data_IF_794396113503
#
_entry.id   IF_794396113503
#
_cell.length_a   1.000
_cell.length_b   1.000
_cell.length_c   1.000
_cell.angle_alpha   90.00
_cell.angle_beta   90.00
_cell.angle_gamma   90.00
#
_symmetry.space_group_name_H-M   'P 1'
#
loop_
_entity.id
_entity.type
_entity.pdbx_description
1 polymer ?
#
# COMPACT_ATOMS: atom_id res chain seq x y z
N UNK A 1 -3.99 -11.32 -36.10
CA UNK A 1 -5.18 -10.61 -35.69
C UNK A 1 -6.29 -12.10 -35.24
N UNK A 2 -6.29 -12.21 -34.05
CA UNK A 2 -6.89 -12.80 -33.17
C UNK A 2 -6.53 -13.36 -31.76
N UNK A 3 -6.32 -12.14 -30.83
CA UNK A 3 -5.89 -12.73 -29.57
C UNK A 3 -6.33 -11.54 -28.44
N UNK A 4 -7.23 -10.84 -28.85
CA UNK A 4 -7.41 -9.66 -28.03
C UNK A 4 -8.65 -10.45 -27.08
N UNK A 5 -9.44 -11.50 -27.76
CA UNK A 5 -10.77 -11.76 -27.35
C UNK A 5 -10.95 -12.59 -26.22
N UNK A 6 -10.14 -13.43 -25.74
CA UNK A 6 -9.55 -14.30 -24.84
C UNK A 6 -9.51 -14.48 -23.75
N UNK A 7 -8.94 -13.28 -22.76
CA UNK A 7 -9.29 -13.37 -21.52
C UNK A 7 -10.32 -12.39 -21.41
N UNK A 8 -11.56 -12.69 -21.33
CA UNK A 8 -12.74 -11.59 -20.66
C UNK A 8 -12.57 -11.23 -19.13
N UNK A 9 -13.08 -9.78 -18.68
CA UNK A 9 -12.80 -9.42 -17.49
C UNK A 9 -13.41 -10.42 -16.30
N UNK A 10 -12.89 -11.03 -15.24
CA UNK A 10 -12.94 -11.39 -13.99
C UNK A 10 -13.45 -10.74 -13.20
N UNK A 11 -15.00 -11.02 -11.87
CA UNK A 11 -15.35 -10.37 -10.89
C UNK A 11 -15.09 -11.36 -9.39
N UNK A 12 -15.63 -10.00 -8.32
CA UNK A 12 -15.76 -10.97 -7.65
C UNK A 12 -16.15 -10.14 -6.35
N UNK A 13 -17.25 -10.21 -5.99
CA UNK A 13 -18.01 -9.12 -4.92
C UNK A 13 -18.39 -7.57 -5.60
N UNK A 14 -17.87 -6.48 -5.16
CA UNK A 14 -18.02 -5.05 -5.69
C UNK A 14 -16.80 -5.02 -6.84
N UNK A 15 -15.86 -6.05 -6.83
CA UNK A 15 -14.70 -5.86 -7.53
C UNK A 15 -15.10 -6.81 -8.76
N UNK A 16 -15.99 -5.63 -9.81
CA UNK A 16 -16.19 -5.82 -11.21
C UNK A 16 -15.81 -6.20 -12.61
N UNK A 17 -14.64 -5.46 -12.29
CA UNK A 17 -13.19 -5.27 -13.71
C UNK A 17 -12.13 -6.06 -13.33
N UNK A 18 -11.95 -7.05 -13.05
CA UNK A 18 -10.44 -7.63 -12.77
C UNK A 18 -9.73 -8.43 -14.18
N UNK A 19 -8.87 -7.25 -14.65
CA UNK A 19 -8.11 -7.70 -16.00
C UNK A 19 -6.79 -7.56 -15.51
N UNK A 20 -6.09 -7.74 -16.71
CA UNK A 20 -4.49 -8.02 -16.50
C UNK A 20 -3.64 -6.52 -16.02
N UNK A 21 -2.83 -6.57 -15.09
CA UNK A 21 -1.92 -7.79 -14.53
C UNK A 21 -2.90 -8.56 -13.61
N UNK A 22 -4.41 -8.49 -12.86
CA UNK A 22 -4.53 -9.03 -12.04
C UNK A 22 -5.70 -10.52 -12.59
N UNK A 23 -5.45 -11.18 -11.71
CA UNK A 23 -6.30 -12.83 -12.37
C UNK A 23 -7.18 -13.11 -11.11
N UNK A 24 -7.94 -13.69 -10.75
CA UNK A 24 -8.55 -14.57 -9.72
C UNK A 24 -7.97 -16.25 -9.85
N UNK A 25 -7.87 -16.79 -9.16
CA UNK A 25 -7.32 -18.24 -8.81
C UNK A 25 -8.63 -19.21 -9.37
N UNK A 26 -8.44 -19.40 -10.55
CA UNK A 26 -9.29 -20.37 -11.65
C UNK A 26 -9.14 -19.73 -13.18
N UNK A 27 -8.70 -18.49 -13.24
CA UNK A 27 -8.37 -17.54 -14.28
C UNK A 27 -8.24 -18.92 -15.28
N UNK A 28 -8.11 -18.87 -16.72
CA UNK A 28 -7.19 -19.31 -17.83
C UNK A 28 -5.75 -19.35 -17.49
N UNK A 29 -5.05 -20.34 -17.76
CA UNK A 29 -3.52 -20.84 -17.85
C UNK A 29 -2.77 -18.74 -18.64
N UNK A 30 -3.57 -18.42 -19.49
CA UNK A 30 -2.78 -17.27 -20.16
C UNK A 30 -3.91 -15.83 -19.87
N UNK A 31 -4.60 -16.14 -18.93
CA UNK A 31 -5.00 -14.95 -18.15
C UNK A 31 -4.74 -14.23 -16.79
N UNK A 32 -4.22 -13.02 -16.97
CA UNK A 32 -3.18 -12.29 -16.17
C UNK A 32 -1.81 -12.74 -15.47
N UNK A 33 -1.11 -11.91 -14.36
CA UNK A 33 0.04 -12.52 -14.10
C UNK A 33 -0.44 -13.62 -12.27
N UNK A 34 0.29 -14.32 -12.44
CA UNK A 34 0.36 -15.24 -11.30
C UNK A 34 0.70 -14.35 -10.08
N UNK A 35 1.53 -13.60 -10.40
CA UNK A 35 2.21 -12.58 -8.96
C UNK A 35 1.44 -11.47 -8.78
N UNK A 36 0.17 -11.60 -9.34
CA UNK A 36 -1.07 -10.72 -9.29
C UNK A 36 -2.28 -11.28 -8.80
N UNK A 37 -2.21 -12.38 -8.43
CA UNK A 37 -3.33 -13.28 -8.01
C UNK A 37 -3.90 -12.92 -6.74
N UNK A 38 -5.55 -12.67 -7.41
CA UNK A 38 -6.48 -12.70 -6.26
C UNK A 38 -7.43 -13.84 -6.01
N UNK A 39 -7.63 -13.63 -4.34
CA UNK A 39 -8.69 -14.78 -4.08
C UNK A 39 -9.96 -14.24 -4.16
N UNK A 40 -11.03 -15.07 -4.50
CA UNK A 40 -12.34 -14.29 -3.76
C UNK A 40 -13.41 -15.49 -2.88
N UNK A 41 -13.22 -14.88 -1.58
CA UNK A 41 -13.86 -15.82 -0.96
C UNK A 41 -14.89 -14.86 0.13
N UNK A 42 -16.23 -16.00 0.13
CA UNK A 42 -17.29 -15.31 0.73
C UNK A 42 -17.57 -14.04 0.29
N UNK A 43 -17.01 -14.00 -1.50
CA UNK A 43 -17.73 -12.80 -2.28
C UNK A 43 -17.23 -11.51 -2.20
N UNK A 44 -15.80 -11.77 -1.31
CA UNK A 44 -15.38 -10.49 -1.13
C UNK A 44 -13.83 -11.05 -1.70
N UNK A 45 -13.42 -9.72 -2.84
CA UNK A 45 -11.92 -10.00 -3.46
C UNK A 45 -10.75 -9.74 -2.56
N UNK A 46 -10.06 -10.66 -1.98
CA UNK A 46 -8.74 -10.51 -0.92
C UNK A 46 -7.53 -10.74 -1.74
N UNK A 47 -6.76 -9.97 -1.38
CA UNK A 47 -5.23 -9.65 -1.44
C UNK A 47 -4.47 -10.26 -0.57
N UNK A 48 -3.39 -11.46 -0.89
CA UNK A 48 -2.98 -11.66 0.11
C UNK A 48 -1.44 -11.46 0.30
N UNK A 49 -1.23 -10.48 1.16
CA UNK A 49 0.21 -9.27 0.53
C UNK A 49 0.89 -9.72 1.70
N UNK A 50 2.50 -10.10 1.38
CA UNK A 50 3.29 -10.81 2.47
C UNK A 50 2.70 -11.85 3.35
N UNK A 51 2.87 -12.11 4.64
CA UNK A 51 2.24 -12.44 5.68
C UNK A 51 0.84 -12.04 6.04
N UNK A 52 0.37 -10.89 5.56
CA UNK A 52 -0.94 -10.48 5.57
C UNK A 52 -2.17 -11.03 4.38
N UNK A 53 -3.46 -10.69 4.83
CA UNK A 53 -4.71 -10.83 4.25
C UNK A 53 -5.37 -9.53 4.29
N UNK A 54 -5.18 -9.25 2.80
CA UNK A 54 -6.50 -7.88 3.18
C UNK A 54 -7.47 -8.03 2.03
N UNK A 55 -8.88 -6.77 2.23
CA UNK A 55 -9.85 -6.91 1.38
C UNK A 55 -9.64 -6.00 0.24
N UNK A 56 -9.64 -6.28 -1.03
CA UNK A 56 -9.44 -5.22 -2.21
C UNK A 56 -10.66 -4.09 -1.68
N UNK A 57 -10.24 -2.89 -2.16
CA UNK A 57 -11.80 -2.10 -2.03
C UNK A 57 -11.88 -1.47 -3.13
N UNK A 58 -10.73 -0.92 -3.95
CA UNK A 58 -10.58 -0.63 -5.63
C UNK A 58 -9.39 -1.11 -6.20
N UNK A 59 -9.36 -1.60 -7.38
CA UNK A 59 -8.35 -1.52 -8.82
C UNK A 59 -8.29 -0.61 -9.11
N UNK A 60 -7.28 0.23 -9.74
CA UNK A 60 -7.04 1.39 -10.50
C UNK A 60 -6.04 0.85 -11.57
N UNK A 61 -6.44 1.14 -12.92
CA UNK A 61 -5.76 0.83 -14.04
C UNK A 61 -5.14 1.87 -14.57
N UNK A 62 -5.79 3.47 -14.10
CA UNK A 62 -4.70 4.53 -14.80
C UNK A 62 -3.65 5.17 -14.12
N UNK A 63 -4.40 4.72 -12.55
CA UNK A 63 -2.30 4.93 -11.71
C UNK A 63 -1.64 4.26 -11.14
N UNK A 64 -2.34 2.73 -11.86
CA UNK A 64 -1.38 1.54 -11.35
C UNK A 64 -1.36 1.18 -10.12
N UNK A 65 -2.68 1.55 -9.21
CA UNK A 65 -2.58 1.25 -7.86
C UNK A 65 -3.99 0.02 -7.65
N UNK A 66 -3.64 -0.60 -6.44
CA UNK A 66 -4.62 -1.04 -5.77
C UNK A 66 -5.19 -0.58 -4.21
N UNK A 67 -5.97 -0.53 -3.89
CA UNK A 67 -6.36 -0.24 -2.72
C UNK A 67 -6.99 -1.30 -1.70
N UNK A 68 -6.63 -1.48 -0.74
CA UNK A 68 -6.80 -2.40 0.36
C UNK A 68 -6.71 -2.09 1.99
N UNK A 69 -7.73 -2.86 2.57
CA UNK A 69 -8.37 -2.51 3.75
C UNK A 69 -8.07 -3.76 4.82
N UNK A 70 -7.40 -3.50 6.15
CA UNK A 70 -7.00 -4.42 7.22
C UNK A 70 -8.62 -5.05 7.03
N UNK A 71 -8.72 -6.19 7.45
CA UNK A 71 -10.07 -7.19 7.76
C UNK A 71 -10.12 -7.35 9.03
N UNK A 72 -8.91 -6.66 9.88
CA UNK A 72 -9.60 -6.23 11.51
C UNK A 72 -10.68 -4.83 11.74
N UNK A 73 -10.25 -4.25 10.87
CA UNK A 73 -10.68 -2.52 10.86
C UNK A 73 -12.44 -3.31 10.79
N UNK A 74 -13.24 -2.12 11.40
CA UNK A 74 -14.92 -2.27 11.10
C UNK A 74 -15.76 -1.38 11.95
N UNK A 75 -16.19 -0.98 10.44
CA UNK A 75 -16.86 0.38 10.28
C UNK A 75 -17.92 0.49 12.21
N UNK A 76 -18.21 1.67 12.34
CA UNK A 76 -18.77 2.10 13.50
C UNK A 76 -18.05 1.13 15.20
N UNK A 77 -17.20 0.68 15.00
CA UNK A 77 -16.36 -0.05 15.89
C UNK A 77 -14.98 0.78 16.46
N UNK A 78 -14.99 1.61 17.23
CA UNK A 78 -13.78 2.29 17.69
C UNK A 78 -12.73 1.53 18.01
N UNK A 79 -13.11 0.30 19.20
CA UNK A 79 -11.60 -0.84 19.30
C UNK A 79 -10.95 -1.73 18.43
N UNK A 80 -11.77 -1.58 17.03
CA UNK A 80 -11.40 -2.24 15.88
C UNK A 80 -9.60 -1.99 15.96
N UNK A 81 -8.87 -2.82 15.44
CA UNK A 81 -7.55 -2.56 15.01
C UNK A 81 -7.06 -3.29 13.96
N UNK A 82 -6.04 -2.90 12.70
CA UNK A 82 -5.62 -3.62 12.01
C UNK A 82 -5.16 -5.40 12.61
N UNK A 83 -5.72 -6.38 11.85
CA UNK A 83 -4.79 -7.18 12.30
C UNK A 83 -3.49 -7.45 11.50
N UNK A 84 -2.90 -6.88 10.59
CA UNK A 84 -1.68 -7.18 10.31
C UNK A 84 -0.44 -5.95 10.37
N UNK A 85 0.74 -6.01 10.82
CA UNK A 85 1.86 -4.82 10.75
C UNK A 85 2.40 -5.14 9.54
N UNK A 86 1.87 -4.12 8.68
CA UNK A 86 2.81 -3.20 7.85
C UNK A 86 3.52 -2.12 7.49
N UNK A 87 4.22 -1.99 7.45
CA UNK A 87 5.43 -0.73 7.15
C UNK A 87 6.24 -0.56 5.69
N UNK A 88 7.02 0.14 5.33
CA UNK A 88 7.47 0.94 4.29
C UNK A 88 8.54 -0.40 4.56
N UNK A 89 9.40 -0.71 5.12
CA UNK A 89 10.15 -1.75 5.18
C UNK A 89 9.77 -3.01 5.26
N UNK A 90 8.65 -3.19 4.56
CA UNK A 90 7.96 -4.54 3.62
C UNK A 90 8.39 -4.97 2.46
N UNK A 91 8.71 -3.33 1.97
CA UNK A 91 8.34 -3.21 0.57
C UNK A 91 10.43 -3.05 0.67
N UNK A 92 10.26 -3.74 -1.26
CA UNK A 92 11.97 -3.57 -1.45
C UNK A 92 12.29 -2.41 -2.07
N UNK A 93 10.99 -1.45 -2.58
CA UNK A 93 11.50 -0.08 -2.92
C UNK A 93 11.70 0.68 -2.04
N UNK A 94 11.14 0.59 -0.85
CA UNK A 94 11.58 1.53 0.05
C UNK A 94 12.88 1.33 0.85
N UNK A 95 13.44 0.50 0.45
CA UNK A 95 15.10 -0.03 0.89
C UNK A 95 16.17 0.78 0.29
N UNK A 96 16.02 1.21 -1.10
CA UNK A 96 16.36 1.10 -2.40
C UNK A 96 17.24 0.63 -2.96
N UNK A 97 16.51 -0.89 -2.60
CA UNK A 97 17.23 -2.03 -3.63
C UNK A 97 16.52 -1.96 -4.84
N UNK A 98 16.37 -2.20 -6.03
CA UNK A 98 15.60 -1.83 -6.93
C UNK A 98 15.33 -3.94 -7.13
N UNK A 99 14.98 -4.31 -5.97
CA UNK A 99 14.85 -5.14 -6.66
C UNK A 99 13.48 -5.72 -7.41
N UNK A 100 13.02 -5.76 -8.79
CA UNK A 100 12.23 -5.92 -9.38
C UNK A 100 11.47 -7.39 -9.37
N UNK A 101 11.83 -7.89 -8.53
CA UNK A 101 10.87 -9.31 -8.01
C UNK A 101 9.50 -9.21 -7.31
N UNK A 102 9.56 -8.14 -6.07
CA UNK A 102 8.34 -7.47 -5.63
C UNK A 102 7.18 -7.23 -6.36
N UNK A 103 5.84 -8.00 -6.89
CA UNK A 103 4.78 -7.03 -7.43
C UNK A 103 3.97 -5.81 -7.07
N UNK A 104 4.28 -5.62 -5.44
CA UNK A 104 3.63 -4.40 -5.48
C UNK A 104 4.50 -3.43 -4.71
N UNK A 105 4.43 -2.11 -4.72
CA UNK A 105 5.12 -1.39 -4.18
C UNK A 105 5.05 -0.17 -3.53
N UNK A 106 5.64 0.05 -2.81
CA UNK A 106 5.19 1.19 -1.79
C UNK A 106 5.03 2.50 -2.32
N UNK A 107 6.14 3.04 -3.69
CA UNK A 107 6.32 3.71 -3.65
C UNK A 107 6.16 4.10 -5.44
N UNK A 108 5.59 5.25 -6.11
CA UNK A 108 5.58 5.76 -7.45
C UNK A 108 6.31 6.46 -8.20
N UNK A 109 6.59 6.12 -9.48
CA UNK A 109 7.72 6.89 -10.19
C UNK A 109 7.09 7.60 -10.67
N UNK A 110 6.55 9.03 -10.63
CA UNK A 110 5.74 10.05 -11.67
C UNK A 110 7.44 11.33 -12.02
N UNK A 111 7.49 11.06 -13.89
CA UNK A 111 8.44 12.20 -13.99
C UNK A 111 9.39 13.07 -13.36
N UNK A 112 10.27 11.32 -12.87
CA UNK A 112 11.16 11.18 -12.54
C UNK A 112 11.40 11.73 -10.75
N UNK A 113 9.93 11.94 -10.01
CA UNK A 113 10.30 11.93 -8.39
C UNK A 113 9.44 10.06 -8.43
N UNK A 114 9.81 10.32 -6.72
CA UNK A 114 9.32 9.23 -6.46
C UNK A 114 8.49 9.45 -4.79
N UNK A 115 6.90 9.24 -5.19
CA UNK A 115 6.49 9.82 -4.15
C UNK A 115 5.71 8.42 -3.25
N UNK A 116 5.40 8.41 -2.30
CA UNK A 116 4.83 7.42 -1.06
C UNK A 116 3.45 7.18 -1.51
N UNK A 117 2.85 6.02 -1.63
CA UNK A 117 1.40 5.42 -2.12
C UNK A 117 1.27 5.89 -1.16
N UNK A 118 1.65 5.60 0.39
CA UNK A 118 0.58 5.52 1.65
C UNK A 118 1.28 6.31 2.64
N UNK A 119 0.98 6.85 4.01
CA UNK A 119 1.88 7.02 4.94
C UNK A 119 1.53 5.94 5.70
N UNK A 120 1.95 6.12 7.26
CA UNK A 120 1.44 5.06 8.57
C UNK A 120 0.86 5.70 9.60
N UNK A 121 0.11 5.07 9.95
CA UNK A 121 -0.43 5.16 11.72
C UNK A 121 0.66 4.50 12.78
N UNK A 122 1.41 4.75 13.47
CA UNK A 122 1.58 4.29 14.70
C UNK A 122 0.59 4.48 15.73
N UNK A 123 0.45 3.26 16.36
CA UNK A 123 0.14 2.88 17.50
C UNK A 123 0.52 2.63 18.74
N UNK A 124 0.65 3.28 20.13
CA UNK A 124 1.79 3.09 21.36
C UNK A 124 1.12 2.86 22.50
N UNK A 125 1.95 2.39 23.17
CA UNK A 125 1.29 2.19 24.15
C UNK A 125 2.48 2.88 25.37
N UNK A 126 2.29 3.95 26.24
CA UNK A 126 3.31 4.86 27.17
C UNK A 126 2.79 4.28 28.30
N UNK A 127 4.10 4.26 29.16
CA UNK A 127 3.79 4.01 30.85
C UNK A 127 3.49 5.18 31.43
N UNK A 128 3.20 6.31 31.44
CA UNK A 128 3.24 7.31 31.36
C UNK A 128 2.06 7.96 30.43
N UNK A 129 1.37 9.13 31.03
CA UNK A 129 0.61 10.11 29.96
C UNK A 129 1.66 10.91 29.13
N UNK A 130 1.45 11.18 27.83
CA UNK A 130 2.60 12.27 26.85
C UNK A 130 2.00 13.32 27.14
N UNK A 131 2.68 14.77 27.58
CA UNK A 131 2.25 16.21 27.81
C UNK A 131 2.71 16.95 26.45
N UNK A 132 1.92 17.71 25.79
CA UNK A 132 2.83 18.95 25.63
C UNK A 132 3.57 18.73 24.00
N UNK A 133 2.86 17.63 23.65
CA UNK A 133 2.72 16.99 22.02
C UNK A 133 1.75 16.44 21.38
N UNK A 134 1.22 17.67 19.95
CA UNK A 134 0.14 17.28 19.50
C UNK A 134 -0.08 15.92 18.67
N UNK A 135 1.39 15.78 18.05
CA UNK A 135 1.53 14.44 17.27
C UNK A 135 0.40 13.62 18.47
N UNK A 136 0.43 13.61 19.75
CA UNK A 136 0.52 11.75 20.24
C UNK A 136 -1.52 11.87 20.51
N UNK A 137 -2.14 11.53 19.60
CA UNK A 137 -3.42 11.31 19.50
C UNK A 137 -3.80 10.26 20.37
N UNK A 138 -4.56 11.19 21.93
CA UNK A 138 -5.21 10.07 22.75
C UNK A 138 -6.55 8.97 21.79
N UNK A 139 -6.34 7.98 22.12
CA UNK A 139 -7.18 6.73 21.24
C UNK A 139 -7.67 5.53 22.73
N UNK A 140 -6.98 6.08 24.21
CA UNK A 140 -7.12 5.13 25.19
C UNK A 140 -8.77 4.56 25.54
N UNK A 141 -9.51 5.83 25.16
CA UNK A 141 -11.32 5.82 25.25
C UNK A 141 -11.74 4.56 24.43
N UNK A 142 -11.21 4.68 23.39
CA UNK A 142 -11.49 3.65 21.83
C UNK A 142 -10.61 2.26 22.02
N UNK A 143 -9.35 2.18 22.09
CA UNK A 143 -8.68 1.20 22.40
C UNK A 143 -8.28 0.72 23.75
N UNK A 144 -8.07 -0.56 23.90
CA UNK A 144 -7.75 -1.02 25.24
C UNK A 144 -6.40 -2.28 24.82
N UNK A 145 -5.45 -2.16 25.22
CA UNK A 145 -4.94 -3.61 24.79
C UNK A 145 -4.70 -4.34 26.24
N UNK A 146 -4.16 -5.59 26.96
CA UNK A 146 -4.38 -6.09 27.97
C UNK A 146 -3.53 -5.69 29.14
N UNK A 147 -2.54 -5.06 28.61
CA UNK A 147 -1.30 -4.05 29.42
C UNK A 147 -1.99 -2.38 29.63
N UNK A 148 -2.02 -2.34 30.97
CA UNK A 148 -2.24 -0.93 31.54
C UNK A 148 -1.17 0.01 31.20
N UNK A 149 -1.51 1.00 30.51
CA UNK A 149 -1.14 2.17 29.73
C UNK A 149 -1.82 3.21 29.17
N UNK A 150 -1.22 4.29 28.77
CA UNK A 150 -1.72 5.17 27.61
C UNK A 150 -1.38 4.76 26.46
N UNK A 151 -3.18 4.83 25.63
CA UNK A 151 -2.33 4.18 24.18
C UNK A 151 -2.83 5.74 23.39
N UNK A 152 -1.63 5.62 22.33
CA UNK A 152 -2.08 6.98 21.44
C UNK A 152 -1.69 6.40 19.90
N UNK A 153 -2.79 7.15 18.85
CA UNK A 153 -2.08 6.93 17.82
C UNK A 153 -1.44 8.43 17.26
N UNK A 154 -0.39 7.79 16.14
CA UNK A 154 0.69 9.29 15.57
C UNK A 154 0.41 8.71 13.83
N UNK A 155 -0.24 9.20 13.70
CA UNK A 155 -0.20 9.79 12.00
C UNK A 155 0.98 10.44 11.58
N UNK A 156 1.56 9.87 10.35
CA UNK A 156 2.32 9.91 9.54
C UNK A 156 3.92 9.25 10.07
N UNK A 157 4.79 10.05 9.29
CA UNK A 157 6.31 8.87 10.59
C UNK A 157 6.57 9.31 11.37
N UNK A 158 7.34 8.38 12.20
CA UNK A 158 7.37 8.68 13.39
C UNK A 158 8.99 9.05 13.32
N UNK A 159 10.04 10.06 13.86
CA UNK A 159 10.74 10.41 13.68
C UNK A 159 11.72 10.14 15.02
N UNK A 160 12.73 9.90 15.64
CA UNK A 160 13.56 9.44 16.33
C UNK A 160 13.45 10.80 17.56
N UNK A 161 13.42 12.11 17.47
CA UNK A 161 12.84 13.05 17.84
C UNK A 161 11.19 13.30 18.50
N UNK A 162 10.55 12.65 17.92
CA UNK A 162 9.49 12.41 18.45
C UNK A 162 8.70 11.45 19.55
N UNK A 163 9.79 10.69 19.71
CA UNK A 163 9.73 9.59 20.31
C UNK A 163 10.12 9.27 21.40
N UNK A 164 8.69 9.26 22.78
CA UNK A 164 8.58 9.95 24.10
C UNK A 164 9.21 8.44 24.40
N UNK A 165 10.20 8.78 25.89
CA UNK A 165 10.54 8.03 26.55
C UNK A 165 9.62 6.58 27.62
N UNK A 166 9.71 5.66 27.49
CA UNK A 166 8.77 4.82 28.01
C UNK A 166 7.46 4.55 27.32
N UNK A 167 7.14 5.00 25.87
CA UNK A 167 6.18 4.57 24.72
C UNK A 167 6.69 3.20 24.44
N UNK A 168 5.87 2.67 23.70
CA UNK A 168 6.19 1.06 22.86
C UNK A 168 5.14 1.07 22.13
N UNK A 169 5.87 1.21 20.99
CA UNK A 169 5.52 0.23 19.30
C UNK A 169 4.73 -0.71 19.66
N UNK A 170 3.09 -0.67 19.04
CA UNK A 170 2.44 -2.02 19.61
C UNK A 170 2.03 -2.39 18.15
N UNK A 171 1.88 -1.04 17.16
CA UNK A 171 1.30 -1.40 15.76
C UNK A 171 1.99 -0.83 14.74
N UNK A 172 1.78 -0.88 13.46
CA UNK A 172 2.57 0.01 12.74
C UNK A 172 1.33 0.06 11.48
N UNK A 173 0.27 0.55 11.01
CA UNK A 173 -0.21 0.38 10.06
C UNK A 173 -0.38 1.68 8.87
N UNK A 174 -0.37 0.97 7.29
CA UNK A 174 -0.70 2.09 6.21
C UNK A 174 -1.98 2.58 5.93
N UNK A 175 -2.16 4.17 5.84
CA UNK A 175 -3.39 4.83 5.13
C UNK A 175 -3.02 5.32 3.92
N UNK A 176 -3.77 5.69 2.79
CA UNK A 176 -3.64 6.28 1.92
C UNK A 176 -4.44 7.52 1.69
N UNK A 177 -5.21 7.89 3.27
CA UNK A 177 -5.97 8.68 3.22
C UNK A 177 -5.39 10.18 3.35
N UNK A 178 -5.14 11.39 2.79
CA UNK A 178 -4.73 12.44 2.29
C UNK A 178 -5.02 13.54 3.70
N UNK A 179 -3.91 14.13 4.03
CA UNK A 179 -4.02 15.60 5.05
C UNK A 179 -4.23 15.06 6.62
N UNK A 180 -3.43 14.07 7.00
CA UNK A 180 -3.37 13.80 8.43
C UNK A 180 -2.54 14.48 9.45
N UNK A 181 -1.88 15.53 8.40
CA UNK A 181 -0.70 16.59 9.05
C UNK A 181 -1.34 17.29 9.69
N UNK A 182 -2.66 17.43 10.38
CA UNK A 182 -2.44 18.67 11.16
C UNK A 182 -3.10 18.98 12.64
N UNK A 183 -3.07 19.96 13.40
CA UNK A 183 -2.56 19.92 14.53
C UNK A 183 -3.54 19.70 15.75
N UNK A 184 -4.62 19.43 15.09
CA UNK A 184 -5.75 18.28 15.54
C UNK A 184 -7.05 17.41 15.03
N UNK A 185 -5.47 16.31 14.91
CA UNK A 185 -6.16 15.23 14.73
C UNK A 185 -6.82 14.25 15.72
N UNK A 186 -7.95 14.03 15.47
CA UNK A 186 -8.41 13.03 16.55
C UNK A 186 -8.55 11.70 16.10
N UNK A 187 -8.79 10.71 17.13
CA UNK A 187 -8.80 9.23 16.63
C UNK A 187 -9.82 8.65 15.73
N UNK A 188 -10.99 9.35 15.58
CA UNK A 188 -12.10 9.17 15.13
C UNK A 188 -11.84 9.40 13.38
N UNK A 189 -10.66 10.74 12.97
CA UNK A 189 -10.52 10.69 11.93
C UNK A 189 -9.42 9.73 11.41
N UNK A 190 -8.10 9.10 12.63
CA UNK A 190 -7.68 8.15 12.73
C UNK A 190 -8.08 6.88 11.53
N UNK A 191 -9.70 6.61 12.69
CA UNK A 191 -10.30 5.47 12.27
C UNK A 191 -10.25 5.70 10.71
N UNK A 192 -11.47 6.78 10.60
CA UNK A 192 -12.23 7.05 9.37
C UNK A 192 -10.77 6.36 8.26
N UNK A 193 -9.55 7.38 8.20
CA UNK A 193 -8.25 7.06 7.67
C UNK A 193 -7.96 5.45 7.16
N UNK A 194 -8.59 4.75 8.45
CA UNK A 194 -7.84 3.28 8.40
C UNK A 194 -8.59 2.82 7.40
N UNK A 195 -9.85 3.01 7.91
CA UNK A 195 -11.53 1.93 6.97
C UNK A 195 -11.31 2.50 5.78
N UNK A 196 -10.50 3.73 5.43
CA UNK A 196 -10.34 4.31 3.91
C UNK A 196 -9.22 2.89 2.93
N UNK A 197 -8.43 2.46 3.56
CA UNK A 197 -7.77 1.76 3.48
C UNK A 197 -6.59 2.41 3.06
N UNK A 198 -5.42 1.82 2.28
CA UNK A 198 -4.31 1.98 1.57
C UNK A 198 -3.89 1.45 -0.02
N UNK A 199 -3.43 2.69 -0.43
CA UNK A 199 -2.89 2.18 -2.12
C UNK A 199 -1.50 1.73 -2.20
N UNK A 200 -1.28 0.08 -3.12
CA UNK A 200 0.13 -0.37 -2.97
C UNK A 200 0.20 0.08 -4.53
N UNK A 201 1.15 0.58 -5.30
CA UNK A 201 1.63 0.10 -6.48
C UNK A 201 1.54 -1.30 -7.38
N UNK A 202 1.02 -1.23 -8.30
CA UNK A 202 1.23 -2.79 -9.23
C UNK A 202 2.25 -2.06 -10.69
N UNK A 203 2.56 -1.08 -10.21
CA UNK A 203 3.21 -0.39 -11.71
C UNK A 203 4.38 -1.09 -12.21
N UNK A 204 5.07 -1.74 -11.03
CA UNK A 204 6.48 -2.63 -12.13
C UNK A 204 5.78 -3.81 -12.63
N UNK A 205 4.62 -4.51 -12.81
CA UNK A 205 4.07 -5.42 -13.33
C UNK A 205 3.83 -4.82 -14.91
N UNK A 206 3.04 -3.56 -14.80
CA UNK A 206 2.96 -2.56 -16.07
C UNK A 206 3.97 -1.99 -16.53
N UNK A 207 4.96 -2.07 -16.33
CA UNK A 207 6.57 -1.54 -16.64
C UNK A 207 6.99 -2.61 -16.97
N UNK A 208 7.00 -3.71 -16.52
CA UNK A 208 7.13 -5.26 -17.26
C UNK A 208 6.32 -5.60 -18.77
N UNK A 209 5.56 -5.80 -18.52
CA UNK A 209 4.39 -5.64 -19.22
C UNK A 209 4.63 -4.69 -20.81
N UNK A 210 4.63 -3.99 -20.61
CA UNK A 210 4.76 -3.10 -21.80
C UNK A 210 6.28 -2.41 -21.77
N UNK A 211 7.20 -2.58 -21.06
CA UNK A 211 8.78 -2.16 -21.19
C UNK A 211 9.48 -3.44 -22.04
N UNK A 212 9.01 -4.74 -21.52
CA UNK A 212 9.71 -5.94 -21.49
C UNK A 212 10.50 -5.56 -19.92
N UNK A 213 10.79 -7.06 -19.89
CA UNK A 213 11.22 -7.60 -18.36
C UNK A 213 12.17 -6.64 -17.89
N UNK A 214 12.47 -5.79 -16.99
CA UNK A 214 13.07 -4.74 -16.87
C UNK A 214 14.85 -5.26 -15.93
N UNK A 215 14.60 -6.06 -15.56
CA UNK A 215 15.55 -7.04 -14.78
C UNK A 215 16.61 -7.57 -16.20
N UNK A 216 15.91 -7.55 -16.96
CA UNK A 216 17.31 -7.99 -18.36
C UNK A 216 17.66 -6.65 -19.26
N UNK A 217 17.40 -5.56 -18.84
CA UNK A 217 17.38 -4.57 -20.11
C UNK A 217 17.96 -3.05 -18.98
N UNK A 218 18.08 -3.50 -17.89
CA UNK A 218 18.35 -2.10 -17.47
C UNK A 218 17.39 -0.84 -17.88
N UNK A 219 16.10 -0.92 -18.04
CA UNK A 219 15.24 -0.23 -18.87
C UNK A 219 14.56 0.82 -17.52
N UNK A 220 14.98 2.10 -17.41
CA UNK A 220 13.73 2.78 -16.91
C UNK A 220 12.34 2.51 -17.24
N UNK A 221 11.59 3.03 -16.24
CA UNK A 221 9.94 3.07 -16.55
C UNK A 221 9.55 3.47 -15.23
N UNK A 222 8.83 4.98 -15.86
CA UNK A 222 8.24 6.09 -15.18
C UNK A 222 7.05 6.05 -15.60
N UNK A 223 5.93 6.76 -14.84
CA UNK A 223 4.31 7.34 -15.28
C UNK A 223 4.55 8.53 -15.72
N UNK A 224 4.47 8.90 -16.64
CA UNK A 224 3.93 10.16 -17.73
C UNK A 224 2.62 10.49 -17.53
N UNK A 225 2.90 11.78 -15.98
CA UNK A 225 1.46 12.62 -15.65
C UNK A 225 0.72 13.09 -17.07
N UNK A 226 1.27 13.44 -17.71
CA UNK A 226 1.41 14.54 -19.26
C UNK A 226 0.28 13.71 -19.93
N UNK A 227 0.92 12.72 -20.41
CA UNK A 227 0.39 11.71 -21.45
C UNK A 227 -0.41 10.72 -20.74
N UNK A 228 -0.66 10.33 -19.54
CA UNK A 228 -1.38 9.58 -18.66
C UNK A 228 -0.84 8.21 -19.07
N UNK A 229 0.17 7.79 -19.05
CA UNK A 229 0.91 6.58 -19.41
C UNK A 229 2.12 6.47 -19.10
N UNK A 230 2.64 5.24 -18.96
CA UNK A 230 4.08 4.61 -18.86
C UNK A 230 5.23 4.55 -19.60
N UNK A 231 6.18 5.35 -19.96
CA UNK A 231 7.15 5.41 -20.84
C UNK A 231 8.22 4.85 -20.39
N UNK A 232 8.57 4.13 -21.11
CA UNK A 232 10.19 3.33 -21.08
C UNK A 232 11.86 3.86 -21.53
N UNK A 233 12.37 3.85 -20.67
CA UNK A 233 13.74 4.33 -21.16
C UNK A 233 14.35 3.26 -21.47
N UNK A 234 15.47 3.36 -22.27
CA UNK A 234 16.75 2.98 -22.15
C UNK A 234 17.73 3.54 -21.84
N UNK A 235 18.67 2.99 -20.72
CA UNK A 235 19.97 3.70 -20.67
C UNK A 235 20.78 3.75 -21.88
N UNK A 236 21.13 4.14 -22.38
CA UNK A 236 22.15 4.20 -23.90
C UNK A 236 23.31 4.04 -23.07
N UNK A 237 24.29 2.90 -23.18
CA UNK A 237 25.70 3.04 -23.30
C UNK A 237 26.57 4.10 -24.44
N UNK A 238 26.37 5.15 -23.08
CA UNK A 238 27.48 6.63 -23.91
C UNK A 238 28.28 6.40 -22.73
N UNK A 239 29.68 5.46 -23.16
CA UNK A 239 30.86 6.36 -22.92
C UNK A 239 31.56 5.91 -23.68
N UNK A 240 32.06 7.16 -24.69
CA UNK A 240 33.10 7.28 -25.08
C UNK A 240 34.36 6.99 -24.62
N UNK A 241 34.82 5.82 -25.02
CA UNK A 241 36.32 5.32 -24.19
C UNK A 241 37.13 6.04 -25.22
N UNK A 242 37.89 6.98 -24.03
CA UNK A 242 39.25 8.14 -24.75
C UNK A 242 40.54 6.76 -23.85
#
# INVERSE_FOLDING_TARGET
>A
MEQEDLCPPSSCGEITNITHPFRLKGDPIGCGDKRYELACENDVTVLYLYWGKYNVEAINYDNFTVRVVDPGLQQQNCSSLPRYFLSLSNFSDAIGYSDITDPYQASYRIDYSVDQVFQHIVLLNCSHPVADNDKYVNSGSCVKWESEGYIYAIAGDLIAEDFEVGCHVKLVTPTSWRGLHTHKLSYTTILEALLYGFDISWMAGACDHKCGNLSAQRSDCQFDSSKHALRCGKHGSRYPLF
#
